data_IF_448715056966
#
_entry.id   IF_448715056966
#
_cell.length_a   1.000
_cell.length_b   1.000
_cell.length_c   1.000
_cell.angle_alpha   90.00
_cell.angle_beta   90.00
_cell.angle_gamma   90.00
#
_symmetry.space_group_name_H-M   'P 1'
#
loop_
_entity.id
_entity.type
_entity.pdbx_description
1 polymer ?
#
# COMPACT_ATOMS: atom_id res chain seq x y z
N UNK A 1 -37.33 -14.96 -27.01
CA UNK A 1 -37.60 -13.60 -26.96
C UNK A 1 -37.76 -12.98 -25.82
N UNK A 2 -36.93 -13.55 -24.63
CA UNK A 2 -37.36 -12.74 -23.66
C UNK A 2 -36.02 -12.37 -23.23
N UNK A 3 -34.88 -12.84 -23.97
CA UNK A 3 -33.30 -12.58 -23.63
C UNK A 3 -32.03 -11.17 -23.58
N UNK A 4 -32.87 -10.79 -25.08
CA UNK A 4 -32.40 -9.50 -25.49
C UNK A 4 -33.14 -8.27 -24.31
N UNK A 5 -34.43 -8.31 -24.21
CA UNK A 5 -34.78 -7.50 -23.51
C UNK A 5 -34.12 -7.81 -22.08
N UNK A 6 -33.59 -8.78 -21.26
CA UNK A 6 -33.24 -9.16 -20.22
C UNK A 6 -31.68 -8.47 -20.41
N UNK A 7 -30.50 -8.99 -21.31
CA UNK A 7 -29.32 -8.66 -21.17
C UNK A 7 -29.63 -7.20 -21.48
N UNK A 8 -30.56 -6.17 -21.95
CA UNK A 8 -30.01 -4.31 -22.17
C UNK A 8 -30.64 -4.53 -20.67
N UNK A 9 -31.90 -4.69 -19.86
CA UNK A 9 -31.91 -4.16 -18.44
C UNK A 9 -30.79 -4.46 -17.83
N UNK A 10 -30.11 -5.74 -17.50
CA UNK A 10 -29.35 -6.12 -16.93
C UNK A 10 -27.74 -4.37 -17.24
N UNK A 11 -27.54 -4.23 -18.65
CA UNK A 11 -26.60 -3.36 -18.61
C UNK A 11 -26.86 -2.01 -18.56
N UNK A 12 -28.54 -1.75 -18.53
CA UNK A 12 -28.84 -0.61 -17.49
C UNK A 12 -28.28 -0.40 -16.31
N UNK A 13 -29.01 -1.74 -15.54
CA UNK A 13 -28.43 -1.24 -14.32
C UNK A 13 -26.91 -1.75 -13.79
N UNK A 14 -26.06 -1.42 -14.71
CA UNK A 14 -24.97 -1.52 -14.58
C UNK A 14 -24.19 -3.43 -14.20
N UNK A 15 -25.05 -4.32 -14.62
CA UNK A 15 -24.72 -4.99 -14.33
C UNK A 15 -24.40 -6.02 -15.50
N UNK A 16 -22.68 -5.47 -16.13
CA UNK A 16 -22.80 -5.76 -17.51
C UNK A 16 -21.87 -7.60 -17.50
N UNK A 17 -21.54 -7.64 -16.08
CA UNK A 17 -20.51 -8.69 -15.80
C UNK A 17 -21.30 -10.43 -15.70
N UNK A 18 -22.93 -10.00 -14.97
CA UNK A 18 -23.77 -10.68 -15.41
C UNK A 18 -24.22 -10.88 -16.74
N UNK A 19 -24.44 -10.04 -17.33
CA UNK A 19 -25.30 -9.76 -18.58
C UNK A 19 -24.39 -11.09 -19.53
N UNK A 20 -23.43 -10.39 -19.80
CA UNK A 20 -22.34 -11.31 -20.08
C UNK A 20 -22.06 -12.73 -19.70
N UNK A 21 -22.27 -13.49 -18.27
CA UNK A 21 -22.14 -14.59 -17.73
C UNK A 21 -24.29 -15.14 -18.46
N UNK A 22 -24.90 -14.30 -17.99
CA UNK A 22 -26.37 -14.86 -18.66
C UNK A 22 -26.20 -15.39 -20.31
N UNK A 23 -25.65 -14.35 -20.74
CA UNK A 23 -25.51 -14.73 -22.45
C UNK A 23 -24.48 -15.94 -22.26
N UNK A 24 -23.19 -16.58 -21.92
CA UNK A 24 -22.55 -17.28 -22.01
C UNK A 24 -23.59 -18.99 -21.57
N UNK A 25 -24.27 -18.37 -20.40
CA UNK A 25 -25.26 -19.78 -20.45
C UNK A 25 -26.18 -20.41 -21.74
N UNK A 26 -26.45 -19.05 -22.21
CA UNK A 26 -27.45 -18.96 -23.10
C UNK A 26 -26.48 -20.11 -24.49
N UNK A 27 -25.18 -19.92 -24.66
CA UNK A 27 -24.53 -20.51 -25.96
C UNK A 27 -23.82 -21.98 -25.33
N UNK A 28 -24.55 -22.48 -23.78
CA UNK A 28 -23.38 -23.61 -23.63
C UNK A 28 -24.55 -24.40 -23.27
N UNK A 29 -24.76 -25.54 -24.24
CA UNK A 29 -25.67 -26.81 -23.67
C UNK A 29 -25.39 -27.48 -22.85
N UNK A 30 -23.93 -27.64 -22.40
CA UNK A 30 -24.08 -28.54 -20.90
C UNK A 30 -24.58 -27.69 -19.41
N UNK A 31 -24.34 -26.13 -19.95
CA UNK A 31 -25.84 -25.48 -18.85
C UNK A 31 -26.67 -25.91 -18.38
N UNK A 32 -27.53 -26.17 -19.51
CA UNK A 32 -28.70 -26.98 -19.87
C UNK A 32 -29.13 -27.85 -18.73
N UNK A 33 -28.22 -29.07 -18.52
CA UNK A 33 -28.22 -29.97 -17.27
C UNK A 33 -28.48 -29.76 -16.18
N UNK A 34 -27.81 -28.42 -15.71
CA UNK A 34 -28.26 -27.44 -14.04
C UNK A 34 -29.10 -27.16 -14.50
N UNK A 35 -29.42 -27.74 -13.01
CA UNK A 35 -30.80 -27.01 -12.20
C UNK A 35 -30.92 -25.13 -11.99
N UNK A 36 -31.90 -24.28 -12.71
CA UNK A 36 -31.97 -23.02 -12.60
C UNK A 36 -31.24 -21.67 -11.68
N UNK A 37 -31.39 -22.99 -10.13
CA UNK A 37 -30.48 -22.26 -8.50
C UNK A 37 -29.13 -22.26 -8.75
N UNK A 38 -28.41 -23.46 -9.59
CA UNK A 38 -27.22 -23.83 -9.50
C UNK A 38 -26.59 -22.72 -10.65
N UNK A 39 -27.21 -22.73 -11.91
CA UNK A 39 -26.84 -21.89 -13.03
C UNK A 39 -26.94 -20.05 -12.78
N UNK A 40 -27.87 -19.79 -11.88
CA UNK A 40 -28.13 -18.35 -11.26
C UNK A 40 -27.08 -18.00 -10.60
N UNK A 41 -26.67 -18.84 -9.48
CA UNK A 41 -25.51 -19.10 -8.33
C UNK A 41 -23.62 -19.21 -9.19
N UNK A 42 -23.77 -19.54 -10.15
CA UNK A 42 -22.67 -18.91 -11.03
C UNK A 42 -22.40 -17.86 -11.81
N UNK A 43 -24.16 -17.41 -12.16
CA UNK A 43 -23.77 -16.05 -12.60
C UNK A 43 -23.53 -14.98 -11.46
N UNK A 44 -23.95 -15.27 -10.52
CA UNK A 44 -23.91 -14.16 -9.22
C UNK A 44 -22.47 -14.20 -8.78
N UNK A 45 -21.97 -15.44 -8.75
CA UNK A 45 -20.49 -15.52 -8.29
C UNK A 45 -19.87 -15.20 -9.34
N UNK A 46 -20.15 -14.69 -10.63
CA UNK A 46 -19.32 -14.16 -11.57
C UNK A 46 -19.23 -12.58 -11.44
N UNK A 47 -20.67 -12.21 -10.53
CA UNK A 47 -20.52 -10.65 -10.53
C UNK A 47 -19.76 -10.51 -9.46
N UNK A 48 -19.99 -11.08 -8.47
CA UNK A 48 -19.54 -11.05 -6.94
C UNK A 48 -17.78 -10.95 -7.63
N UNK A 49 -16.40 -11.61 -7.97
CA UNK A 49 -15.93 -11.71 -8.25
C UNK A 49 -15.15 -10.77 -9.18
N UNK A 50 -15.92 -10.19 -10.28
CA UNK A 50 -15.25 -8.97 -11.51
C UNK A 50 -15.91 -7.80 -10.13
N UNK A 51 -17.30 -7.77 -9.68
CA UNK A 51 -16.90 -6.68 -8.51
C UNK A 51 -15.58 -6.50 -7.42
N UNK A 52 -15.29 -7.52 -6.69
CA UNK A 52 -13.94 -7.79 -5.91
C UNK A 52 -13.13 -7.35 -7.17
N UNK A 53 -12.45 -7.61 -7.78
CA UNK A 53 -11.65 -7.24 -8.93
C UNK A 53 -11.57 -6.18 -9.38
N UNK A 54 -12.57 -5.59 -9.58
CA UNK A 54 -12.96 -4.00 -10.64
C UNK A 54 -12.37 -3.11 -9.32
N UNK A 55 -12.90 -3.28 -7.66
CA UNK A 55 -13.27 -2.55 -6.58
C UNK A 55 -11.02 -3.03 -5.94
N UNK A 56 -10.47 -3.99 -6.21
CA UNK A 56 -9.03 -3.99 -6.01
C UNK A 56 -8.22 -3.36 -6.78
N UNK A 57 -8.48 -3.53 -8.31
CA UNK A 57 -7.91 -2.80 -9.02
C UNK A 57 -7.98 -1.09 -8.89
N UNK A 58 -8.82 -0.54 -8.84
CA UNK A 58 -8.95 0.70 -8.31
C UNK A 58 -8.56 1.39 -7.02
N UNK A 59 -8.39 -0.07 -5.98
CA UNK A 59 -7.73 0.98 -5.02
C UNK A 59 -6.04 0.70 -5.08
N UNK A 60 -5.80 -0.61 -5.57
CA UNK A 60 -4.13 -0.21 -6.14
C UNK A 60 -3.55 0.78 -6.82
N UNK A 61 -4.62 1.27 -8.13
CA UNK A 61 -4.48 2.43 -8.71
C UNK A 61 -4.29 3.55 -8.31
N UNK A 62 -5.17 4.03 -6.89
CA UNK A 62 -5.14 4.98 -6.09
C UNK A 62 -4.04 4.96 -5.12
N UNK A 63 -3.93 3.32 -4.75
CA UNK A 63 -2.83 3.81 -3.42
C UNK A 63 -1.13 4.23 -4.40
N UNK A 64 -0.80 4.35 -5.75
CA UNK A 64 -0.02 5.01 -6.40
C UNK A 64 1.69 3.79 -5.96
N UNK A 65 1.44 3.02 -5.69
CA UNK A 65 2.56 2.08 -5.17
C UNK A 65 3.78 2.09 -5.93
N UNK A 66 5.02 2.57 -5.39
CA UNK A 66 5.99 2.81 -6.13
C UNK A 66 6.52 1.22 -6.62
N UNK A 67 6.54 -0.26 -5.82
CA UNK A 67 6.66 -1.13 -6.42
C UNK A 67 5.71 -2.29 -6.25
N UNK A 68 5.84 -3.15 -7.21
CA UNK A 68 4.35 -3.68 -7.43
C UNK A 68 5.11 -5.32 -6.32
N UNK A 69 4.74 -4.73 -5.05
CA UNK A 69 4.96 -5.87 -4.48
C UNK A 69 3.93 -6.75 -4.16
N UNK A 70 4.01 -8.20 -3.49
CA UNK A 70 3.06 -9.26 -3.37
C UNK A 70 3.67 -9.86 -1.67
N UNK A 71 2.85 -10.14 -0.84
CA UNK A 71 3.62 -10.63 -0.08
C UNK A 71 3.89 -11.88 -0.36
N UNK A 72 3.67 -12.59 -1.08
CA UNK A 72 3.83 -13.99 -1.85
C UNK A 72 5.75 -13.73 -1.66
N UNK A 73 5.83 -12.44 -2.34
CA UNK A 73 7.31 -12.03 -3.09
C UNK A 73 8.34 -12.04 -1.97
N UNK A 74 7.96 -11.97 -0.76
CA UNK A 74 8.32 -11.47 0.46
C UNK A 74 9.73 -13.22 0.72
N UNK A 75 11.23 -12.39 0.55
CA UNK A 75 12.22 -13.67 0.48
C UNK A 75 12.13 -13.35 2.30
N UNK A 76 12.03 -14.21 2.85
CA UNK A 76 12.21 -15.04 4.42
C UNK A 76 14.01 -15.73 4.12
N UNK A 77 14.34 -15.85 3.30
CA UNK A 77 15.85 -17.03 3.82
C UNK A 77 17.01 -15.86 3.54
N UNK A 78 16.84 -14.81 2.96
CA UNK A 78 18.13 -13.95 3.29
C UNK A 78 17.96 -13.17 4.37
N UNK A 79 19.02 -13.95 5.14
CA UNK A 79 19.01 -13.17 6.54
C UNK A 79 19.30 -11.43 6.54
N UNK A 80 17.90 -10.74 7.31
CA UNK A 80 18.03 -9.62 6.52
C UNK A 80 17.03 -9.04 8.28
N UNK A 81 17.11 -9.67 9.40
CA UNK A 81 16.67 -9.39 10.69
C UNK A 81 14.96 -9.33 10.37
N UNK A 82 13.93 -10.02 9.47
CA UNK A 82 12.78 -9.89 9.53
C UNK A 82 12.93 -11.04 10.35
N UNK A 83 11.67 -10.65 11.08
CA UNK A 83 10.94 -12.28 11.92
C UNK A 83 9.85 -12.41 11.19
N UNK A 84 10.10 -13.47 10.46
CA UNK A 84 8.55 -13.77 10.47
C UNK A 84 7.37 -14.01 10.95
N UNK A 85 7.58 -13.85 12.17
CA UNK A 85 6.40 -14.34 13.03
C UNK A 85 5.68 -12.77 13.25
N UNK A 86 6.07 -11.61 13.20
CA UNK A 86 5.82 -10.15 12.57
C UNK A 86 5.15 -9.96 11.74
N UNK A 87 6.00 -10.59 10.85
CA UNK A 87 5.37 -9.78 9.51
C UNK A 87 4.30 -10.52 9.17
N UNK A 88 4.27 -12.12 9.55
CA UNK A 88 2.89 -12.47 9.03
C UNK A 88 2.05 -12.06 9.97
N UNK A 89 1.76 -11.09 10.87
CA UNK A 89 0.62 -10.47 12.25
C UNK A 89 0.81 -9.91 11.27
N UNK A 90 1.43 -8.85 10.99
CA UNK A 90 1.11 -7.53 9.97
C UNK A 90 0.41 -7.73 8.45
N UNK A 91 0.71 -8.65 8.07
CA UNK A 91 0.01 -9.11 6.63
C UNK A 91 -1.23 -9.58 7.08
N UNK A 92 -1.88 -10.23 7.79
CA UNK A 92 -3.22 -10.06 8.87
C UNK A 92 -4.19 -9.22 8.84
N UNK A 93 -3.16 -7.89 8.64
CA UNK A 93 -4.12 -6.37 8.88
C UNK A 93 -4.58 -5.95 9.95
N UNK A 94 -4.51 -6.87 10.45
CA UNK A 94 -5.33 -6.68 12.37
C UNK A 94 -4.74 -5.17 12.77
N UNK A 95 -3.57 -4.65 12.51
CA UNK A 95 -2.78 -3.39 13.23
C UNK A 95 -4.18 -2.19 12.47
N UNK A 96 -4.22 -2.71 11.21
CA UNK A 96 -5.13 -0.99 10.55
C UNK A 96 -6.14 -0.87 11.59
N UNK A 97 -7.13 -1.70 12.11
CA UNK A 97 -8.60 -1.19 12.82
C UNK A 97 -7.90 -0.58 14.03
N UNK A 98 -6.96 -1.04 14.55
CA UNK A 98 -6.27 -0.72 15.86
C UNK A 98 -5.65 0.68 15.64
N UNK A 99 -5.38 0.91 14.03
CA UNK A 99 -4.39 2.47 14.02
C UNK A 99 -3.59 2.38 14.74
N UNK A 100 -2.86 1.43 14.54
CA UNK A 100 -1.24 0.67 14.82
C UNK A 100 -0.42 1.71 13.84
N UNK A 101 0.79 2.01 14.07
CA UNK A 101 1.60 2.32 12.94
C UNK A 101 2.28 1.03 12.63
N UNK A 102 3.25 0.76 11.70
CA UNK A 102 4.55 0.17 11.32
C UNK A 102 5.69 1.30 10.78
N UNK A 103 6.52 1.19 11.19
CA UNK A 103 7.84 1.93 11.24
C UNK A 103 9.56 0.76 10.91
N UNK A 104 9.63 0.41 9.41
CA UNK A 104 10.63 0.03 8.67
C UNK A 104 11.90 0.68 8.79
N UNK A 105 13.00 0.26 9.35
CA UNK A 105 14.31 1.04 9.56
C UNK A 105 15.39 -0.18 8.68
N UNK A 106 16.53 0.88 8.08
CA UNK A 106 17.65 -0.24 7.54
C UNK A 106 18.46 0.28 6.63
N UNK A 107 19.61 0.21 6.29
CA UNK A 107 20.39 0.65 5.20
C UNK A 107 19.49 0.83 3.58
N UNK A 108 20.14 1.21 3.13
CA UNK A 108 19.52 1.16 1.70
C UNK A 108 19.88 -0.37 0.95
N UNK A 109 18.72 -0.34 0.21
CA UNK A 109 18.73 -1.55 -0.85
C UNK A 109 18.30 -3.01 0.39
N UNK A 110 17.82 -3.09 1.77
CA UNK A 110 17.66 -3.91 1.90
C UNK A 110 15.99 -4.53 2.02
N UNK A 111 15.24 -3.76 1.16
CA UNK A 111 14.31 -3.78 1.01
C UNK A 111 12.93 -3.11 1.45
N UNK A 112 13.68 -2.40 2.54
CA UNK A 112 12.32 -1.52 3.14
C UNK A 112 10.72 -1.08 2.45
N UNK A 113 11.27 -0.40 1.30
CA UNK A 113 9.93 -0.20 0.37
C UNK A 113 9.64 -1.43 -0.68
N UNK A 114 9.71 -2.42 -0.50
CA UNK A 114 9.45 -3.47 -1.09
C UNK A 114 8.37 -4.10 0.19
N UNK A 115 8.76 -4.30 1.41
CA UNK A 115 8.28 -5.05 2.35
C UNK A 115 6.77 -3.78 2.53
N UNK A 116 7.28 -2.75 2.59
CA UNK A 116 6.14 -1.47 3.08
C UNK A 116 4.98 -1.88 2.16
N UNK A 117 5.28 -1.84 0.26
CA UNK A 117 4.50 -1.70 -0.42
C UNK A 117 3.78 -3.30 -0.88
N UNK A 118 4.16 -4.55 0.02
CA UNK A 118 3.86 -5.74 0.04
C UNK A 118 2.66 -5.57 1.29
N UNK A 119 2.88 -5.14 2.45
CA UNK A 119 2.32 -4.91 3.40
C UNK A 119 0.81 -3.97 3.22
N UNK A 120 1.15 -2.88 2.19
CA UNK A 120 0.15 -1.79 1.21
C UNK A 120 -0.67 -2.52 0.44
N UNK A 121 -0.63 -3.27 -0.06
CA UNK A 121 -0.83 -4.18 -1.59
C UNK A 121 -1.94 -5.50 -0.49
N UNK A 122 -1.07 -6.10 0.14
CA UNK A 122 -2.35 -6.94 0.84
C UNK A 122 -3.56 -6.25 1.79
N UNK A 123 -3.37 -4.67 2.60
CA UNK A 123 -4.10 -4.14 3.16
C UNK A 123 -5.24 -3.69 1.62
N UNK A 124 -4.72 -3.39 0.18
CA UNK A 124 -5.70 -3.25 -0.67
C UNK A 124 -6.60 -4.40 -1.06
N UNK A 125 -5.72 -5.81 -0.53
CA UNK A 125 -6.53 -6.55 -1.26
C UNK A 125 -7.67 -7.38 -0.20
N UNK A 126 -7.86 -6.64 1.06
CA UNK A 126 -8.52 -6.32 2.19
C UNK A 126 -9.51 -5.58 2.09
N UNK A 127 -9.67 -4.75 0.47
CA UNK A 127 -10.52 -3.53 0.50
C UNK A 127 -10.03 -1.98 1.44
N UNK A 128 -8.82 -2.09 1.92
CA UNK A 128 -8.21 -1.35 2.13
C UNK A 128 -7.68 -0.10 1.77
N UNK A 129 -8.24 1.19 1.66
CA UNK A 129 -7.70 2.70 1.37
C UNK A 129 -6.21 2.96 1.77
N UNK A 130 -5.35 2.90 0.62
CA UNK A 130 -4.10 3.34 1.06
C UNK A 130 -3.42 4.38 0.14
N UNK A 131 -2.27 4.78 0.16
CA UNK A 131 -1.82 6.26 -0.73
C UNK A 131 -0.36 5.78 -0.04
N UNK A 132 0.36 5.88 -0.85
CA UNK A 132 2.02 5.79 -1.23
C UNK A 132 2.66 7.73 -1.41
N UNK A 133 3.15 7.66 -0.99
CA UNK A 133 4.56 9.03 -1.20
C UNK A 133 5.20 8.93 -0.80
N UNK A 134 6.67 9.28 -1.30
CA UNK A 134 7.75 9.85 -0.26
C UNK A 134 7.90 10.80 0.22
N UNK A 135 8.50 10.77 1.46
CA UNK A 135 8.52 11.68 2.16
C UNK A 135 8.84 13.13 1.87
N UNK A 136 10.32 13.52 0.83
CA UNK A 136 10.42 14.56 0.04
C UNK A 136 9.13 15.00 -1.26
N UNK A 137 8.21 14.09 -1.01
CA UNK A 137 7.46 14.75 -2.37
C UNK A 137 5.75 15.09 -1.41
N UNK A 138 5.71 14.50 0.10
CA UNK A 138 4.62 14.98 0.42
C UNK A 138 4.83 16.09 0.96
N UNK A 139 5.87 16.55 1.20
CA UNK A 139 6.48 18.09 1.79
C UNK A 139 6.08 19.10 0.78
N UNK A 140 6.55 18.63 -0.56
CA UNK A 140 6.07 19.51 -1.47
C UNK A 140 5.25 19.79 -1.76
N UNK A 141 4.25 18.93 -2.15
CA UNK A 141 2.54 18.44 -2.56
C UNK A 141 1.99 19.08 -1.18
N UNK A 142 2.09 19.32 -0.33
CA UNK A 142 2.17 19.76 1.01
C UNK A 142 2.04 21.90 1.14
N UNK A 143 3.26 21.89 0.00
CA UNK A 143 3.74 23.29 -0.33
C UNK A 143 2.91 24.00 -0.86
N UNK A 144 2.86 23.41 -2.44
CA UNK A 144 2.09 23.42 -3.48
C UNK A 144 0.52 23.55 -3.12
N UNK A 145 -0.06 22.98 -1.89
CA UNK A 145 -1.52 22.81 -1.86
C UNK A 145 -1.51 24.63 -0.83
N UNK A 146 -0.89 24.27 -0.04
CA UNK A 146 -1.00 26.01 0.99
C UNK A 146 -0.57 27.04 -0.16
N UNK A 147 -0.17 27.18 -1.36
CA UNK A 147 -0.08 27.98 -2.37
C UNK A 147 -0.94 28.21 -3.35
N UNK A 148 -1.83 27.86 -3.54
CA UNK A 148 -3.07 26.76 -4.54
C UNK A 148 -4.04 27.22 -3.48
N UNK A 149 -4.21 27.19 -2.25
CA UNK A 149 -5.95 26.96 -1.69
C UNK A 149 -5.92 25.55 -1.57
N UNK A 150 -5.42 24.23 -1.72
CA UNK A 150 -5.57 22.92 -1.89
C UNK A 150 -5.50 22.52 -0.73
N UNK A 151 -5.09 23.02 0.15
CA UNK A 151 -4.46 22.63 1.40
C UNK A 151 -6.04 22.11 2.37
N UNK A 152 -6.61 22.17 2.76
CA UNK A 152 -7.48 21.81 3.15
C UNK A 152 -8.27 20.72 2.59
N UNK A 153 -8.30 20.22 1.37
CA UNK A 153 -8.89 19.12 0.46
C UNK A 153 -7.40 17.96 0.63
N UNK A 154 -5.92 18.48 0.57
CA UNK A 154 -5.37 17.46 0.35
C UNK A 154 -5.18 16.79 2.25
N UNK A 155 -5.24 18.07 3.01
CA UNK A 155 -5.46 17.13 4.08
C UNK A 155 -6.65 16.37 4.64
N UNK A 156 -7.82 16.67 4.55
CA UNK A 156 -8.81 15.61 4.68
C UNK A 156 -8.38 14.28 3.33
N UNK A 157 -8.11 14.06 2.27
CA UNK A 157 -7.65 13.03 2.04
C UNK A 157 -6.57 12.44 2.36
N UNK A 158 -5.39 12.79 3.35
CA UNK A 158 -4.62 12.38 4.02
C UNK A 158 -5.33 11.97 5.12
N UNK A 159 -6.06 13.01 5.94
CA UNK A 159 -6.52 11.95 6.88
C UNK A 159 -7.58 11.25 7.20
N UNK A 160 -8.99 10.57 5.95
CA UNK A 160 -9.65 9.81 5.58
C UNK A 160 -9.14 8.56 4.88
N UNK A 161 -7.66 8.54 4.56
CA UNK A 161 -6.83 7.26 4.00
C UNK A 161 -6.60 6.42 4.69
N UNK A 162 -7.30 5.10 4.98
CA UNK A 162 -6.64 4.44 6.66
C UNK A 162 -5.39 4.34 6.36
N UNK A 163 -4.81 3.80 5.07
CA UNK A 163 -3.62 3.49 5.61
C UNK A 163 -2.32 4.52 4.39
N UNK A 164 -1.26 5.13 5.44
CA UNK A 164 -0.54 6.26 4.53
C UNK A 164 0.99 5.56 4.74
N UNK A 165 1.01 5.41 3.39
CA UNK A 165 2.85 4.93 3.52
C UNK A 165 3.51 6.01 2.78
N UNK A 166 4.61 6.13 3.89
CA UNK A 166 5.30 7.57 3.76
C UNK A 166 6.80 7.20 3.98
N UNK A 167 7.27 6.64 2.45
CA UNK A 167 8.74 5.95 2.13
C UNK A 167 10.07 6.94 2.39
N UNK A 168 11.19 6.42 2.10
CA UNK A 168 12.17 7.26 2.31
C UNK A 168 12.37 8.85 3.30
N UNK A 169 11.56 8.47 4.50
CA UNK A 169 11.61 9.87 5.76
C UNK A 169 13.00 9.57 6.45
N UNK A 170 13.21 11.04 6.39
CA UNK A 170 14.67 11.31 6.99
C UNK A 170 16.23 11.59 5.87
N UNK A 171 15.67 11.44 4.67
CA UNK A 171 17.22 11.79 3.82
C UNK A 171 17.59 12.76 3.66
N UNK A 172 17.49 13.90 4.67
CA UNK A 172 17.54 15.26 4.83
C UNK A 172 16.92 15.60 6.13
N UNK A 173 17.79 16.87 6.50
CA UNK A 173 17.10 17.55 7.99
C UNK A 173 15.74 18.06 7.11
N UNK A 174 15.12 18.44 8.22
CA UNK A 174 13.56 18.93 7.74
C UNK A 174 13.95 20.54 7.76
N UNK A 175 13.37 21.16 7.11
CA UNK A 175 12.55 22.68 7.30
C UNK A 175 11.64 23.18 8.38
N UNK A 176 11.72 24.32 8.49
CA UNK A 176 10.57 24.36 9.72
C UNK A 176 9.12 24.09 9.02
N UNK A 177 8.83 24.37 7.69
CA UNK A 177 7.48 24.23 6.95
C UNK A 177 7.21 22.53 6.85
N UNK A 178 8.33 21.97 6.82
CA UNK A 178 8.43 20.83 6.67
C UNK A 178 7.94 19.74 8.01
N UNK A 179 8.45 20.22 8.78
CA UNK A 179 8.30 19.64 10.56
C UNK A 179 6.76 20.49 10.63
N UNK A 180 6.49 21.31 10.91
CA UNK A 180 4.76 21.95 10.86
C UNK A 180 3.79 21.28 10.27
N UNK A 181 4.48 20.96 8.79
CA UNK A 181 3.47 19.92 8.19
C UNK A 181 3.25 18.42 8.20
N UNK A 182 4.32 18.05 8.38
CA UNK A 182 3.85 16.36 8.75
C UNK A 182 3.79 16.68 10.15
N UNK A 183 3.82 17.43 11.33
CA UNK A 183 2.86 17.24 12.68
C UNK A 183 1.60 17.52 12.05
N UNK A 184 0.97 18.16 11.64
CA UNK A 184 -0.35 18.22 11.29
C UNK A 184 -0.84 16.97 10.60
N UNK A 185 0.17 16.58 9.73
CA UNK A 185 -0.43 15.59 9.00
C UNK A 185 -0.78 13.96 10.35
N UNK A 186 0.21 14.06 11.04
CA UNK A 186 0.35 13.16 11.81
C UNK A 186 -1.05 13.11 13.02
N UNK A 187 -0.86 13.97 13.10
CA UNK A 187 -1.92 14.46 14.46
C UNK A 187 -3.59 14.34 14.15
N UNK A 188 -3.66 14.31 13.05
CA UNK A 188 -5.17 14.20 11.97
C UNK A 188 -5.35 12.84 11.91
N UNK A 189 -4.08 11.97 11.91
CA UNK A 189 -4.30 10.57 11.88
C UNK A 189 -3.63 9.44 13.02
N UNK A 190 -3.39 10.76 13.73
CA UNK A 190 -3.27 9.83 15.14
C UNK A 190 -4.56 9.32 15.97
N UNK A 191 -4.60 7.79 16.20
CA UNK A 191 -5.42 7.08 17.09
C UNK A 191 -6.91 7.21 15.88
N UNK A 192 -6.97 7.70 14.41
CA UNK A 192 -7.73 7.51 13.65
C UNK A 192 -7.42 6.37 12.00
N UNK A 193 -6.17 6.71 12.01
CA UNK A 193 -5.57 5.71 10.80
C UNK A 193 -4.29 5.44 11.37
N UNK A 194 -4.06 4.42 10.28
CA UNK A 194 -2.66 3.83 10.29
C UNK A 194 -1.56 4.81 9.53
N UNK A 195 -0.09 4.44 9.58
CA UNK A 195 1.06 5.11 9.13
C UNK A 195 2.18 4.10 8.97
N UNK A 196 2.32 3.70 7.41
CA UNK A 196 3.73 2.78 7.24
C UNK A 196 4.48 3.86 7.18
N UNK A 197 5.85 4.00 7.75
CA UNK A 197 6.61 4.80 7.33
C UNK A 197 8.50 4.02 7.28
N UNK A 198 8.99 4.24 6.20
CA UNK A 198 10.10 3.89 5.90
C UNK A 198 11.35 5.12 6.50
N UNK A 199 12.36 4.30 6.89
CA UNK A 199 13.77 5.33 6.86
C UNK A 199 14.94 4.38 6.78
N UNK A 200 15.91 5.37 5.94
CA UNK A 200 17.22 4.35 6.06
C UNK A 200 18.13 4.93 7.99
N UNK A 201 17.63 5.67 8.15
CA UNK A 201 18.03 6.01 9.78
C UNK A 201 17.52 4.93 10.65
N UNK A 202 18.23 5.02 11.81
CA UNK A 202 17.41 4.33 12.75
C UNK A 202 16.64 5.74 13.74
N UNK A 203 15.80 4.83 14.50
CA UNK A 203 14.85 5.43 15.23
C UNK A 203 15.34 6.41 15.61
N UNK A 204 16.59 6.27 16.70
CA UNK A 204 17.47 7.24 17.78
C UNK A 204 17.75 8.43 16.86
N UNK A 205 18.19 8.39 15.69
CA UNK A 205 18.31 9.73 14.57
C UNK A 205 17.04 10.32 14.23
N UNK A 206 15.91 10.06 14.70
CA UNK A 206 14.61 10.67 14.40
C UNK A 206 14.59 11.95 14.57
N UNK A 207 15.02 12.42 16.05
CA UNK A 207 14.66 13.97 16.52
C UNK A 207 15.65 14.81 15.43
N UNK A 208 17.10 14.29 15.69
CA UNK A 208 17.97 15.06 14.81
C UNK A 208 17.81 15.24 13.45
N UNK A 209 17.16 14.38 12.90
CA UNK A 209 16.77 14.67 11.61
C UNK A 209 15.03 16.30 11.06
N UNK A 210 14.66 15.36 12.55
CA UNK A 210 13.30 16.41 12.33
C UNK A 210 13.78 17.79 13.21
N UNK A 211 15.17 17.92 14.02
CA UNK A 211 15.82 19.26 14.18
C UNK A 211 15.46 20.16 14.94
N UNK A 212 13.79 20.17 15.63
CA UNK A 212 13.25 20.96 16.21
C UNK A 212 12.86 19.76 17.39
N UNK A 213 13.34 20.54 18.71
CA UNK A 213 12.86 19.42 20.22
C UNK A 213 11.47 19.50 20.45
N UNK A 214 10.71 20.30 20.32
CA UNK A 214 9.32 20.03 20.67
C UNK A 214 8.54 19.60 19.76
N UNK A 215 8.83 19.70 18.29
CA UNK A 215 7.98 19.19 17.17
C UNK A 215 8.79 17.49 17.30
N UNK A 216 9.88 17.51 17.32
CA UNK A 216 10.23 16.01 17.02
C UNK A 216 9.50 14.91 18.31
N UNK A 217 9.74 15.54 19.77
CA UNK A 217 8.87 15.32 20.69
C UNK A 217 7.36 14.68 20.30
N UNK A 218 6.56 15.28 19.69
CA UNK A 218 5.52 15.66 19.00
C UNK A 218 5.04 14.72 18.21
N UNK A 219 5.75 14.72 17.12
CA UNK A 219 5.76 13.58 16.13
C UNK A 219 6.04 12.49 16.14
N UNK A 220 7.15 11.90 17.11
CA UNK A 220 7.97 10.90 17.80
C UNK A 220 6.69 9.83 18.13
N UNK A 221 6.19 11.03 19.29
CA UNK A 221 5.30 10.39 20.60
C UNK A 221 4.41 9.96 19.83
N UNK A 222 3.45 10.34 18.96
CA UNK A 222 2.53 9.48 17.66
C UNK A 222 3.01 9.07 16.96
N UNK A 223 3.86 8.59 16.76
CA UNK A 223 4.26 7.79 15.65
C UNK A 223 5.22 6.41 16.08
N UNK A 224 5.69 6.47 17.29
CA UNK A 224 6.38 5.53 17.80
C UNK A 224 5.95 4.63 18.56
N UNK A 225 5.09 4.97 19.75
CA UNK A 225 4.49 4.52 21.19
C UNK A 225 3.25 3.47 20.53
N UNK A 226 3.08 3.94 19.50
CA UNK A 226 1.80 2.56 18.66
C UNK A 226 2.07 2.13 17.61
N UNK A 227 3.12 1.71 17.85
CA UNK A 227 3.83 1.14 16.35
C UNK A 227 4.54 -0.23 16.37
N UNK A 228 4.60 -1.06 15.53
CA UNK A 228 4.81 -2.19 14.84
C UNK A 228 6.44 -1.65 14.57
N UNK A 229 7.85 -2.23 15.08
CA UNK A 229 8.95 -1.94 14.75
C UNK A 229 10.17 -2.70 13.85
N UNK A 230 10.21 -2.56 12.67
CA UNK A 230 11.13 -3.68 11.81
C UNK A 230 12.61 -3.16 11.79
N UNK A 231 12.96 -3.26 12.15
CA UNK A 231 14.55 -2.84 11.58
C UNK A 231 15.74 -4.27 11.02
N UNK A 232 15.36 -3.55 9.68
CA UNK A 232 16.26 -4.25 8.64
C UNK A 232 17.76 -3.99 8.51
N UNK A 233 18.35 -5.47 8.45
CA UNK A 233 19.66 -5.36 8.49
C UNK A 233 20.35 -6.23 6.98
N UNK A 234 21.33 -6.43 6.81
CA UNK A 234 22.59 -7.17 5.74
C UNK A 234 22.55 -6.08 4.38
N UNK A 235 23.06 -6.70 3.61
CA UNK A 235 23.12 -6.17 2.18
C UNK A 235 22.34 -5.97 1.33
N UNK A 236 22.64 -4.73 0.34
CA UNK A 236 21.87 -4.40 -0.89
C UNK A 236 20.92 -6.08 -1.47
N UNK A 237 19.95 -6.36 -1.68
CA UNK A 237 18.73 -6.63 -2.12
C UNK A 237 19.24 -6.12 -3.54
N UNK A 238 19.78 -5.56 -3.79
CA UNK A 238 20.13 -4.85 -5.88
C UNK A 238 21.11 -5.56 -6.13
N UNK A 239 22.01 -5.21 -5.14
CA UNK A 239 23.03 -5.82 -5.61
C UNK A 239 23.38 -7.24 -6.10
N UNK A 240 22.22 -7.83 -5.70
CA UNK A 240 22.26 -9.39 -5.78
C UNK A 240 21.23 -9.79 -6.98
N UNK A 241 20.62 -8.98 -7.42
CA UNK A 241 19.41 -9.14 -8.63
C UNK A 241 20.60 -8.55 -9.47
N UNK A 242 21.37 -8.02 -9.91
CA UNK A 242 22.09 -7.29 -10.94
C UNK A 242 23.04 -8.19 -11.23
N UNK A 243 22.70 -9.45 -12.27
CA UNK A 243 23.66 -10.26 -12.77
C UNK A 243 24.48 -9.72 -13.80
N UNK A 244 24.71 -8.10 -14.10
CA UNK A 244 25.15 -7.49 -14.99
C UNK A 244 26.49 -7.13 -14.90
N UNK A 245 27.82 -7.57 -13.51
CA UNK A 245 28.73 -7.16 -13.51
C UNK A 245 29.34 -8.94 -13.02
N UNK A 246 30.00 -10.02 -13.94
CA UNK A 246 31.10 -10.09 -14.23
C UNK A 246 32.00 -10.21 -15.20
N UNK A 247 32.48 -9.28 -15.53
CA UNK A 247 33.43 -8.91 -16.44
C UNK A 247 34.45 -10.38 -15.95
N UNK A 248 34.35 -11.27 -17.09
CA UNK A 248 35.10 -12.01 -17.78
C UNK A 248 36.66 -11.19 -17.91
N UNK A 249 37.48 -11.63 -16.08
CA UNK A 249 39.26 -10.94 -17.01
C UNK A 249 39.46 -12.17 -17.72
N UNK A 250 39.57 -11.77 -19.03
CA UNK A 250 40.35 -12.44 -20.10
C UNK A 250 41.76 -12.40 -19.66
N UNK A 251 42.40 -13.58 -19.24
CA UNK A 251 43.83 -13.79 -18.99
C UNK A 251 44.20 -14.09 -20.76
N UNK A 252 45.43 -12.62 -20.55
CA UNK A 252 46.04 -12.90 -21.93
C UNK A 252 46.84 -13.77 -21.41
N UNK A 253 47.50 -14.09 -22.33
CA UNK A 253 48.18 -15.59 -22.85
C UNK A 253 50.04 -14.61 -22.43
#
# INVERSE_FOLDING_TARGET
>A
MLEQPTIEKLHAMQLGALAQAFKEQLDDSVMDELPFAQRFGLMVDRLWIWREDKRLRRLLKNAKLKVQACPEDIDYRTPRGIDKSVLLALLSCSWIPKHQNVLITGPTGVGKTFIACALAQKACREGITVLYSRAPRLYHDLAIAKADGSYAKLMERLARTKVLLIDDFGLAPMTDPERRNLLEVIEDRHLTASTILTSQLPLENWHEVIGDPTLADAILDRLVHNSHKIALKGESMRKRRSTLTETQDCEKP
#
